data_IF_149265353998
#
_entry.id   IF_149265353998
#
_cell.length_a   1.000
_cell.length_b   1.000
_cell.length_c   1.000
_cell.angle_alpha   90.00
_cell.angle_beta   90.00
_cell.angle_gamma   90.00
#
_symmetry.space_group_name_H-M   'P 1'
#
loop_
_entity.id
_entity.type
_entity.pdbx_description
1 polymer ?
#
# COMPACT_ATOMS: atom_id res chain seq x y z
N UNK A 1 -11.64 9.58 14.39
CA UNK A 1 -11.79 9.48 13.01
C UNK A 1 -13.16 8.90 12.16
N UNK A 2 -14.04 9.74 11.73
CA UNK A 2 -15.22 8.66 11.47
C UNK A 2 -15.28 8.45 9.79
N UNK A 3 -15.36 6.95 9.75
CA UNK A 3 -15.10 6.28 8.36
C UNK A 3 -16.54 6.73 7.89
N UNK A 4 -16.34 7.80 6.78
CA UNK A 4 -17.36 7.75 5.88
C UNK A 4 -18.10 6.82 5.13
N UNK A 5 -19.05 6.23 5.15
CA UNK A 5 -19.31 5.04 4.58
C UNK A 5 -19.75 5.27 2.75
N UNK A 6 -19.29 5.02 1.77
CA UNK A 6 -19.64 5.29 0.59
C UNK A 6 -21.78 4.81 0.42
N UNK A 7 -22.16 5.74 0.15
CA UNK A 7 -23.39 5.55 -0.21
C UNK A 7 -24.16 5.86 -1.23
N UNK A 8 -24.91 5.66 -1.97
CA UNK A 8 -25.71 5.86 -3.62
C UNK A 8 -25.24 7.25 -3.75
N UNK A 9 -25.51 8.53 -2.88
CA UNK A 9 -25.03 9.66 -3.16
C UNK A 9 -23.62 10.41 -3.15
N UNK A 10 -23.13 9.20 -2.69
CA UNK A 10 -21.57 9.90 -2.32
C UNK A 10 -20.52 10.05 -3.58
N UNK A 11 -19.85 11.44 -3.41
CA UNK A 11 -19.24 11.98 -4.60
C UNK A 11 -18.21 10.56 -5.10
N UNK A 12 -17.80 11.07 -6.05
CA UNK A 12 -16.56 9.89 -6.90
C UNK A 12 -15.40 9.80 -5.48
N UNK A 13 -15.31 8.60 -5.20
CA UNK A 13 -13.98 7.96 -4.49
C UNK A 13 -13.34 7.23 -5.31
N UNK A 14 -11.94 6.82 -4.42
CA UNK A 14 -11.20 6.42 -5.29
C UNK A 14 -10.92 5.18 -4.19
N UNK A 15 -11.48 3.83 -4.71
CA UNK A 15 -11.75 2.34 -4.28
C UNK A 15 -10.16 1.81 -3.73
N UNK A 16 -9.78 1.17 -4.49
CA UNK A 16 -8.45 0.66 -4.37
C UNK A 16 -7.37 0.46 -5.80
N UNK A 17 -6.20 0.74 -5.00
CA UNK A 17 -5.40 0.42 -5.90
C UNK A 17 -3.66 -0.57 -5.61
N UNK A 18 -3.16 -1.51 -6.24
CA UNK A 18 -2.32 -2.16 -5.34
C UNK A 18 -1.34 -2.36 -7.02
N UNK A 19 -0.10 -2.32 -6.99
CA UNK A 19 1.23 -2.47 -7.30
C UNK A 19 2.02 -2.95 -7.02
N UNK A 20 2.25 -4.23 -7.94
CA UNK A 20 3.78 -5.12 -7.03
C UNK A 20 4.14 -5.84 -8.51
N UNK A 21 5.38 -5.05 -9.15
CA UNK A 21 5.89 -5.91 -10.33
C UNK A 21 6.70 -7.12 -9.87
N UNK A 22 5.93 -7.88 -10.71
CA UNK A 22 6.67 -9.91 -10.78
C UNK A 22 8.28 -9.76 -10.27
N UNK A 23 9.19 -9.08 -11.70
CA UNK A 23 10.29 -8.27 -11.24
C UNK A 23 10.66 -7.85 -9.62
N UNK A 24 10.23 -7.52 -8.72
CA UNK A 24 10.55 -7.48 -7.42
C UNK A 24 9.99 -8.05 -6.75
N UNK A 25 8.99 -8.55 -6.99
CA UNK A 25 8.01 -9.82 -6.21
C UNK A 25 9.66 -11.15 -6.14
N UNK A 26 10.26 -11.34 -7.55
CA UNK A 26 10.91 -12.44 -7.76
C UNK A 26 12.64 -11.86 -7.02
N UNK A 27 12.48 -10.33 -7.28
CA UNK A 27 13.73 -10.32 -6.73
C UNK A 27 13.93 -10.48 -5.36
N UNK A 28 13.16 -9.85 -4.17
CA UNK A 28 12.66 -10.26 -3.08
C UNK A 28 12.91 -11.49 -2.62
N UNK A 29 12.26 -12.37 -3.24
CA UNK A 29 12.34 -13.69 -2.88
C UNK A 29 13.45 -14.24 -3.02
N UNK A 30 14.43 -13.58 -3.84
CA UNK A 30 15.82 -14.38 -4.34
C UNK A 30 16.65 -13.70 -3.21
N UNK A 31 16.80 -12.70 -2.92
CA UNK A 31 17.79 -12.09 -2.56
C UNK A 31 17.80 -11.05 -1.58
N UNK A 32 16.52 -10.99 -1.13
CA UNK A 32 16.63 -10.00 0.36
C UNK A 32 16.16 -10.69 1.29
N UNK A 33 16.89 -9.97 2.79
CA UNK A 33 16.18 -10.76 3.78
C UNK A 33 14.61 -11.61 3.96
N UNK A 34 14.46 -12.21 5.09
CA UNK A 34 12.61 -12.53 5.15
C UNK A 34 12.28 -11.64 6.00
N UNK A 35 12.43 -10.07 5.83
CA UNK A 35 11.70 -8.90 6.61
C UNK A 35 10.79 -8.10 5.43
N UNK A 36 9.97 -7.80 6.47
CA UNK A 36 9.45 -6.46 5.14
C UNK A 36 8.72 -5.45 6.68
N UNK A 37 9.27 -4.41 6.17
CA UNK A 37 8.86 -3.00 6.72
C UNK A 37 7.54 -2.26 5.36
N UNK A 38 6.44 -2.24 6.82
CA UNK A 38 5.03 -1.20 5.66
C UNK A 38 4.86 -0.13 6.96
N UNK A 39 4.80 0.84 5.88
CA UNK A 39 4.77 1.74 6.25
C UNK A 39 3.76 2.66 5.34
N UNK A 40 2.54 4.01 5.90
CA UNK A 40 1.94 4.46 5.05
C UNK A 40 1.59 6.22 5.64
N UNK A 41 0.97 6.80 4.74
CA UNK A 41 1.05 8.10 4.68
C UNK A 41 -0.54 8.69 4.06
N UNK A 42 -0.49 9.87 4.67
CA UNK A 42 -1.99 10.69 4.10
C UNK A 42 -2.07 11.36 2.79
N UNK A 43 -2.96 10.94 1.67
CA UNK A 43 -2.83 11.55 0.59
C UNK A 43 -3.64 12.83 0.76
N UNK A 44 -2.79 14.36 0.44
CA UNK A 44 -4.01 14.88 -0.29
C UNK A 44 -4.39 15.09 -1.52
N UNK A 45 -5.67 15.19 -1.64
CA UNK A 45 -6.11 15.46 -2.72
C UNK A 45 -7.91 15.30 -2.78
N UNK A 46 -8.95 15.51 -3.95
CA UNK A 46 -9.95 15.32 -3.71
C UNK A 46 -10.73 13.99 -3.12
N UNK A 47 -9.89 13.06 -2.96
CA UNK A 47 -10.26 11.68 -2.30
C UNK A 47 -9.10 11.33 -1.32
N UNK A 48 -10.01 11.32 0.07
CA UNK A 48 -9.07 10.97 1.53
C UNK A 48 -8.73 9.33 1.27
N UNK A 49 -7.52 9.58 0.78
CA UNK A 49 -6.76 7.97 0.73
C UNK A 49 -5.76 8.17 1.51
N UNK A 50 -5.19 6.81 1.48
CA UNK A 50 -4.00 6.57 2.28
C UNK A 50 -2.97 5.44 1.30
N UNK A 51 -1.79 6.08 1.18
CA UNK A 51 -0.67 5.49 0.77
C UNK A 51 0.04 4.75 1.02
N UNK A 52 0.26 3.53 1.05
CA UNK A 52 0.76 2.42 1.62
C UNK A 52 2.52 1.87 1.03
N UNK A 53 3.56 1.51 1.26
CA UNK A 53 4.41 1.10 0.45
C UNK A 53 5.05 0.03 1.61
N UNK A 54 5.33 -1.25 0.67
CA UNK A 54 6.05 -2.33 1.33
C UNK A 54 7.41 -2.17 0.86
N UNK A 55 8.40 -2.38 1.81
CA UNK A 55 9.45 -2.53 1.56
C UNK A 55 9.92 -3.50 2.59
N UNK A 56 11.17 -4.21 1.62
CA UNK A 56 12.51 -5.38 2.45
C UNK A 56 14.01 -4.66 2.52
N UNK A 57 14.78 -5.52 2.95
CA UNK A 57 16.53 -5.23 3.00
C UNK A 57 16.70 -6.44 2.43
N UNK A 58 17.35 -5.90 1.60
CA UNK A 58 18.64 -6.79 0.69
C UNK A 58 20.03 -7.35 1.43
N UNK A 59 20.56 -8.18 0.28
CA UNK A 59 21.63 -8.67 1.35
C UNK A 59 22.78 -7.38 2.11
N UNK A 60 22.76 -6.24 1.37
CA UNK A 60 23.60 -4.92 1.48
C UNK A 60 22.98 -4.16 2.71
N UNK A 61 22.08 -4.92 3.17
CA UNK A 61 21.15 -4.12 4.03
C UNK A 61 20.63 -2.36 3.72
N UNK A 62 20.23 -2.35 2.36
CA UNK A 62 19.75 -1.31 1.46
C UNK A 62 18.13 -1.86 1.56
N UNK A 63 17.45 -0.58 1.61
CA UNK A 63 16.10 -0.58 1.50
C UNK A 63 15.90 -0.90 -0.11
N UNK A 64 15.09 -2.37 -0.16
CA UNK A 64 14.28 -2.52 -1.84
C UNK A 64 12.97 -2.75 -1.95
N UNK A 65 12.33 -2.08 -2.49
CA UNK A 65 10.95 -1.76 -2.90
C UNK A 65 10.16 -3.07 -3.17
N UNK A 66 9.29 -3.46 -2.56
CA UNK A 66 8.19 -4.50 -3.15
C UNK A 66 6.77 -4.15 -4.06
N UNK A 67 6.20 -3.47 -3.22
CA UNK A 67 5.13 -3.16 -3.42
C UNK A 67 4.47 -1.52 -3.05
N UNK A 68 3.11 -1.43 -3.22
CA UNK A 68 2.57 -0.06 -3.35
C UNK A 68 0.78 -0.59 -3.50
N UNK A 69 0.09 0.30 -2.28
CA UNK A 69 -0.94 0.04 -2.59
C UNK A 69 -1.42 2.06 -2.18
N UNK A 70 -3.13 2.27 -2.36
CA UNK A 70 -3.64 3.25 -2.48
C UNK A 70 -4.94 2.30 -1.89
N UNK A 71 -5.42 2.93 -0.35
CA UNK A 71 -6.86 2.46 0.34
C UNK A 71 -7.71 3.50 0.84
N UNK A 72 -9.05 3.51 0.81
CA UNK A 72 -9.38 4.43 1.29
C UNK A 72 -9.23 4.59 2.65
N UNK A 73 -8.81 3.66 3.73
CA UNK A 73 -8.84 3.61 5.07
C UNK A 73 -7.49 2.73 5.74
N UNK A 74 -7.37 2.47 6.38
CA UNK A 74 -6.33 1.41 7.32
C UNK A 74 -7.48 0.52 8.07
N UNK A 75 -8.20 -0.22 7.35
CA UNK A 75 -9.09 -1.25 7.51
C UNK A 75 -9.50 -2.85 7.17
N UNK A 76 -9.54 -3.93 7.88
CA UNK A 76 -8.89 -4.67 8.11
C UNK A 76 -9.50 -5.54 6.30
N UNK A 77 -10.80 -5.26 5.95
CA UNK A 77 -11.66 -4.84 4.56
C UNK A 77 -10.87 -4.77 3.72
N UNK A 78 -10.24 -3.52 3.75
CA UNK A 78 -9.13 -2.79 2.60
C UNK A 78 -7.57 -3.04 2.46
N UNK A 79 -7.42 -3.85 3.56
CA UNK A 79 -6.06 -4.55 3.20
C UNK A 79 -6.45 -6.15 2.85
N UNK A 80 -7.73 -6.79 2.55
CA UNK A 80 -7.84 -8.06 2.00
C UNK A 80 -8.08 -7.72 0.53
#
# INVERSE_FOLDING_TARGET
MVVQRVIADSLPHFKRYYVCFDALKKGWKAGCRPFIGLDGCFLKGPFKSEFLTTVGRDANNQMFRIAWAIVEVEYTNSWA
#
